data_IF_994318571615
#
_entry.id   IF_994318571615
#
_cell.length_a   1.000
_cell.length_b   1.000
_cell.length_c   1.000
_cell.angle_alpha   90.00
_cell.angle_beta   90.00
_cell.angle_gamma   90.00
#
_symmetry.space_group_name_H-M   'P 1'
#
loop_
_entity.id
_entity.type
_entity.pdbx_description
1 polymer ?
#
# COMPACT_ATOMS: atom_id res chain seq x y z
N UNK A 1 17.67 -13.42 14.29
CA UNK A 1 16.95 -14.64 14.76
C UNK A 1 15.70 -14.15 15.88
N UNK A 2 14.74 -14.31 15.71
CA UNK A 2 13.46 -13.59 16.04
C UNK A 2 12.46 -14.17 15.23
N UNK A 3 12.31 -15.56 15.21
CA UNK A 3 11.18 -16.59 14.54
C UNK A 3 11.09 -17.72 14.80
N UNK A 4 10.50 -17.84 16.07
CA UNK A 4 9.65 -18.93 16.47
C UNK A 4 8.57 -18.52 18.03
N UNK A 5 7.93 -18.26 17.49
CA UNK A 5 7.02 -18.15 18.43
C UNK A 5 5.44 -17.79 18.21
N UNK A 6 4.88 -18.36 17.23
CA UNK A 6 3.50 -18.60 16.18
C UNK A 6 3.43 -19.76 15.72
N UNK A 7 3.16 -20.94 16.59
CA UNK A 7 2.67 -22.49 15.62
C UNK A 7 1.76 -21.73 15.76
N UNK A 8 0.56 -21.68 14.65
CA UNK A 8 -1.15 -21.93 14.60
C UNK A 8 -0.99 -23.26 14.32
N UNK A 9 -2.18 -23.77 15.06
CA UNK A 9 -2.98 -24.80 14.98
C UNK A 9 -3.77 -25.01 13.48
N UNK A 10 -3.11 -25.57 12.43
CA UNK A 10 -3.88 -25.84 11.64
C UNK A 10 -3.21 -24.57 10.71
N UNK A 11 -2.56 -24.83 9.55
CA UNK A 11 -2.58 -23.39 8.92
C UNK A 11 -3.13 -23.69 7.62
N UNK A 12 -4.22 -22.70 7.73
CA UNK A 12 -5.16 -22.31 6.68
C UNK A 12 -4.06 -21.62 5.40
N UNK A 13 -4.22 -22.42 4.42
CA UNK A 13 -3.38 -21.72 2.99
C UNK A 13 -4.06 -19.97 2.77
N UNK A 14 -3.58 -18.90 2.52
CA UNK A 14 -4.01 -17.90 2.11
C UNK A 14 -3.88 -17.77 0.84
N UNK A 15 -5.69 -17.75 0.18
CA UNK A 15 -5.62 -17.74 -1.29
C UNK A 15 -5.24 -16.25 -1.72
N UNK A 16 -4.24 -16.18 -2.00
CA UNK A 16 -3.96 -14.69 -2.91
C UNK A 16 -4.22 -14.66 -4.38
N UNK A 17 -4.74 -13.59 -5.06
CA UNK A 17 -4.70 -13.13 -6.40
C UNK A 17 -3.70 -11.78 -6.10
N UNK A 18 -3.04 -11.76 -7.48
CA UNK A 18 -2.34 -10.68 -7.85
C UNK A 18 -2.82 -9.80 -9.11
N UNK A 19 -3.24 -8.30 -9.34
CA UNK A 19 -3.78 -7.80 -9.89
C UNK A 19 -2.78 -6.63 -10.58
N UNK A 20 -2.56 -6.57 -11.90
CA UNK A 20 -1.07 -6.18 -12.42
C UNK A 20 -0.08 -7.11 -12.15
N UNK A 21 -0.60 -8.33 -12.69
CA UNK A 21 0.57 -9.13 -12.54
C UNK A 21 1.91 -9.05 -13.15
N UNK A 22 1.90 -8.93 -14.40
CA UNK A 22 2.57 -8.83 -15.70
C UNK A 22 3.61 -7.33 -15.31
N UNK A 23 3.49 -6.22 -13.95
CA UNK A 23 4.21 -5.53 -14.10
C UNK A 23 5.48 -5.82 -13.42
N UNK A 24 6.14 -4.71 -12.68
CA UNK A 24 7.39 -5.16 -12.14
C UNK A 24 7.36 -5.22 -10.72
N UNK A 25 6.24 -4.67 -10.16
CA UNK A 25 5.75 -5.19 -8.69
C UNK A 25 5.08 -6.22 -8.79
N UNK A 26 4.23 -6.25 -9.79
CA UNK A 26 3.15 -7.40 -9.49
C UNK A 26 3.84 -8.98 -9.61
N UNK A 27 4.68 -9.08 -10.58
CA UNK A 27 5.77 -9.73 -10.72
C UNK A 27 6.61 -10.78 -9.49
N UNK A 28 7.19 -9.26 -8.77
CA UNK A 28 8.16 -10.04 -7.61
C UNK A 28 6.55 -10.12 -6.69
N UNK A 29 5.45 -10.04 -6.35
CA UNK A 29 4.45 -11.00 -5.93
C UNK A 29 4.33 -11.72 -6.05
N UNK A 30 3.89 -12.19 -7.44
CA UNK A 30 3.57 -13.94 -7.78
C UNK A 30 4.68 -14.22 -7.33
N UNK A 31 6.01 -13.86 -7.21
CA UNK A 31 6.97 -14.68 -7.33
C UNK A 31 7.11 -15.21 -5.37
N UNK A 32 6.97 -13.85 -4.80
CA UNK A 32 6.68 -14.37 -3.02
C UNK A 32 5.82 -15.30 -2.49
N UNK A 33 4.19 -14.92 -3.39
CA UNK A 33 3.34 -16.26 -2.90
C UNK A 33 3.45 -17.79 -3.36
N UNK A 34 4.30 -17.50 -4.15
CA UNK A 34 4.84 -19.12 -5.00
C UNK A 34 5.48 -19.37 -4.26
N UNK A 35 6.51 -18.71 -3.87
CA UNK A 35 7.57 -18.87 -2.65
C UNK A 35 7.06 -19.17 -1.28
N UNK A 36 6.16 -19.11 -0.79
CA UNK A 36 5.61 -19.22 0.66
C UNK A 36 5.20 -19.91 0.49
N UNK A 37 5.00 -20.92 2.25
CA UNK A 37 4.28 -22.22 2.53
C UNK A 37 3.27 -22.20 3.20
N UNK A 38 2.62 -20.81 3.56
CA UNK A 38 0.90 -20.32 3.62
C UNK A 38 0.09 -19.49 2.85
N UNK A 39 0.72 -19.47 2.10
CA UNK A 39 0.42 -18.34 0.47
C UNK A 39 -0.37 -19.98 -0.82
N UNK A 40 -1.17 -19.44 -1.15
CA UNK A 40 -1.42 -19.68 -2.56
C UNK A 40 -2.24 -19.11 -3.51
N UNK A 41 -1.27 -18.77 -5.00
CA UNK A 41 -1.46 -17.84 -5.92
C UNK A 41 -3.48 -18.93 -6.32
N UNK A 42 -4.53 -17.69 -5.96
CA UNK A 42 -5.55 -18.25 -6.88
C UNK A 42 -5.47 -17.45 -8.30
N UNK A 43 -5.16 -16.60 -8.45
CA UNK A 43 -5.08 -15.69 -9.95
C UNK A 43 -4.40 -14.65 -10.38
N UNK A 44 -3.45 -14.72 -10.94
CA UNK A 44 -2.66 -13.33 -11.83
C UNK A 44 -2.80 -12.91 -12.67
N UNK A 45 -3.56 -11.90 -12.47
CA UNK A 45 -4.34 -11.13 -13.17
C UNK A 45 -3.77 -9.60 -14.02
N UNK A 46 -3.67 -9.55 -15.26
CA UNK A 46 -2.99 -8.22 -15.93
C UNK A 46 -4.27 -7.28 -16.59
N UNK A 47 -3.97 -6.33 -17.51
CA UNK A 47 -5.23 -5.37 -18.30
C UNK A 47 -5.64 -6.04 -19.57
N UNK A 48 -6.51 -6.29 -19.43
CA UNK A 48 -7.51 -7.08 -20.04
C UNK A 48 -8.11 -8.54 -19.54
N UNK A 49 -7.48 -8.77 -18.30
CA UNK A 49 -8.12 -9.86 -17.88
C UNK A 49 -9.63 -9.51 -16.94
N UNK A 50 -10.34 -10.36 -16.75
CA UNK A 50 -11.72 -10.11 -16.30
C UNK A 50 -11.59 -10.30 -14.50
N UNK A 51 -11.67 -9.20 -13.84
CA UNK A 51 -11.93 -9.18 -12.32
C UNK A 51 -12.73 -9.84 -11.74
N UNK A 52 -13.67 -10.17 -12.51
CA UNK A 52 -15.17 -11.01 -12.14
C UNK A 52 -14.76 -12.20 -11.44
N UNK A 53 -13.71 -12.62 -12.29
CA UNK A 53 -13.10 -14.27 -11.81
C UNK A 53 -12.80 -14.02 -10.70
N UNK A 54 -12.62 -12.95 -9.41
CA UNK A 54 -12.40 -13.24 -8.34
C UNK A 54 -13.04 -12.72 -7.28
N UNK A 55 -13.64 -13.72 -6.44
CA UNK A 55 -14.76 -13.71 -5.98
C UNK A 55 -14.36 -14.27 -3.89
N UNK A 56 -14.78 -14.23 -3.00
CA UNK A 56 -14.47 -14.74 -1.70
C UNK A 56 -14.04 -16.12 -1.91
N UNK A 57 -15.06 -17.29 -2.52
CA UNK A 57 -15.00 -18.84 -2.44
C UNK A 57 -13.71 -18.66 -2.94
N UNK A 58 -12.91 -17.89 -3.91
CA UNK A 58 -11.83 -18.24 -4.34
C UNK A 58 -10.72 -17.23 -3.89
N UNK A 59 -10.74 -16.63 -3.40
CA UNK A 59 -9.74 -15.51 -2.73
C UNK A 59 -10.02 -15.16 -1.95
N UNK A 60 -8.79 -14.96 -0.57
CA UNK A 60 -9.40 -14.52 0.74
C UNK A 60 -8.71 -12.68 1.02
N UNK A 61 -7.55 -12.36 -0.32
CA UNK A 61 -6.96 -11.66 -0.55
C UNK A 61 -6.23 -11.10 -1.97
N UNK A 62 -6.59 -9.99 -2.62
CA UNK A 62 -6.01 -9.46 -3.43
C UNK A 62 -4.94 -8.40 -3.04
N UNK A 63 -3.91 -8.19 -4.09
CA UNK A 63 -2.60 -7.52 -3.90
C UNK A 63 -2.74 -6.77 -5.45
N UNK A 64 -2.35 -5.79 -5.21
CA UNK A 64 -3.55 -4.67 -6.41
C UNK A 64 -2.05 -3.83 -6.77
N UNK A 65 -1.12 -3.90 -7.90
CA UNK A 65 0.01 -2.97 -8.32
C UNK A 65 -0.48 -2.93 -9.83
N UNK A 66 -0.85 -1.73 -9.89
CA UNK A 66 -1.56 -1.80 -11.59
C UNK A 66 -0.85 -0.02 -11.46
N UNK A 67 -1.95 0.48 -12.03
CA UNK A 67 -1.36 2.24 -12.09
C UNK A 67 -2.66 3.22 -11.56
N UNK A 68 -2.21 4.79 -11.15
CA UNK A 68 -3.12 5.40 -10.58
C UNK A 68 -4.50 5.48 -11.12
N UNK A 69 -4.53 5.48 -12.67
CA UNK A 69 -5.68 6.28 -13.08
C UNK A 69 -6.83 5.14 -13.38
N UNK A 70 -6.54 3.75 -13.01
CA UNK A 70 -7.18 2.47 -12.58
C UNK A 70 -7.67 1.85 -11.61
N UNK A 71 -6.29 1.96 -10.80
CA UNK A 71 -6.62 1.02 -9.24
C UNK A 71 -7.83 1.80 -8.49
N UNK A 72 -8.46 2.95 -8.09
CA UNK A 72 -9.60 3.30 -8.05
C UNK A 72 -10.50 2.21 -8.31
N UNK A 73 -10.65 2.24 -9.88
CA UNK A 73 -11.96 1.21 -9.98
C UNK A 73 -12.30 0.13 -9.45
N UNK A 74 -10.37 -0.71 -9.85
CA UNK A 74 -10.42 -1.54 -9.51
C UNK A 74 -10.26 -2.48 -8.12
N UNK A 75 -10.10 -1.28 -6.92
CA UNK A 75 -10.78 -2.04 -5.30
C UNK A 75 -11.88 -1.72 -4.97
N UNK A 76 -12.48 -0.53 -6.14
CA UNK A 76 -13.88 -0.76 -5.40
C UNK A 76 -14.70 -1.85 -6.05
N UNK A 77 -14.08 -2.33 -6.97
CA UNK A 77 -14.87 -3.62 -7.93
C UNK A 77 -14.56 -4.51 -6.67
N UNK A 78 -13.71 -4.63 -6.49
CA UNK A 78 -13.12 -5.79 -5.08
C UNK A 78 -13.75 -5.59 -3.67
N UNK A 79 -13.91 -4.13 -3.41
CA UNK A 79 -14.81 -4.21 -2.16
C UNK A 79 -16.33 -4.45 -2.39
N UNK A 80 -16.85 -4.14 -3.73
CA UNK A 80 -17.96 -4.79 -4.06
C UNK A 80 -18.51 -6.80 -3.75
N UNK A 81 -17.63 -7.07 -4.32
CA UNK A 81 -17.36 -8.39 -4.34
C UNK A 81 -16.85 -8.88 -3.21
N UNK A 82 -16.37 -8.74 -1.81
CA UNK A 82 -16.35 -8.79 -0.67
C UNK A 82 -14.90 -9.50 -0.29
N UNK A 83 -14.10 -9.15 -0.82
CA UNK A 83 -13.14 -9.55 -0.59
C UNK A 83 -12.00 -8.43 -0.02
N UNK A 84 -11.08 -8.96 0.43
CA UNK A 84 -9.65 -7.81 1.04
C UNK A 84 -9.49 -7.08 0.04
N UNK A 85 -8.10 -5.81 0.18
CA UNK A 85 -7.78 -5.63 -0.69
C UNK A 85 -6.41 -5.45 -0.37
N UNK A 86 -5.07 -5.50 -0.59
CA UNK A 86 -3.78 -5.05 -0.17
C UNK A 86 -3.56 -4.00 -1.25
N UNK A 87 -3.62 -2.64 -1.39
CA UNK A 87 -2.59 -1.59 -2.42
C UNK A 87 -1.77 -1.13 -2.56
N UNK A 88 -0.79 -1.23 -3.34
CA UNK A 88 0.72 -0.74 -3.66
C UNK A 88 0.88 0.48 -5.11
N UNK A 89 -0.74 0.07 -5.29
CA UNK A 89 -0.25 1.50 -6.74
C UNK A 89 -0.79 2.86 -5.70
N UNK A 90 0.37 3.88 -6.09
CA UNK A 90 0.20 4.79 -5.34
C UNK A 90 -0.99 6.22 -5.99
N UNK A 91 -0.82 7.23 -5.73
CA UNK A 91 -1.69 8.22 -6.68
C UNK A 91 -3.48 8.61 -6.04
N UNK A 92 -3.06 8.48 -4.37
CA UNK A 92 -4.59 8.16 -3.87
C UNK A 92 -4.41 9.68 -3.06
N UNK A 93 -5.56 10.46 -2.99
CA UNK A 93 -6.08 11.67 -3.25
C UNK A 93 -7.17 11.31 -1.31
N UNK A 94 -7.15 12.31 -0.83
CA UNK A 94 -8.66 11.81 0.47
C UNK A 94 -9.81 11.71 -0.19
N UNK A 95 -10.33 12.17 -1.43
CA UNK A 95 -11.37 12.46 -2.22
C UNK A 95 -11.75 10.57 -2.41
N UNK A 96 -10.41 10.05 -3.29
CA UNK A 96 -10.38 8.68 -3.49
C UNK A 96 -10.72 7.66 -2.21
N UNK A 97 -9.96 7.90 -1.41
CA UNK A 97 -10.15 7.47 0.26
C UNK A 97 -11.56 7.64 0.37
N UNK A 98 -12.22 8.93 0.32
CA UNK A 98 -13.30 9.04 1.12
C UNK A 98 -14.07 8.00 0.32
N UNK A 99 -14.08 7.34 -1.15
CA UNK A 99 -14.86 6.85 -1.95
C UNK A 99 -15.00 4.71 -1.34
N UNK A 100 -13.52 4.60 -0.82
CA UNK A 100 -13.57 3.42 -0.45
C UNK A 100 -13.55 3.06 1.10
N UNK A 101 -14.22 4.57 1.48
CA UNK A 101 -14.00 4.42 3.18
C UNK A 101 -15.54 4.22 2.97
N UNK A 102 -16.31 5.03 2.06
CA UNK A 102 -17.80 4.80 1.40
C UNK A 102 -18.39 3.44 0.91
N UNK A 103 -17.92 2.63 0.09
CA UNK A 103 -17.57 1.48 -0.60
C UNK A 103 -17.33 0.30 0.69
N UNK A 104 -16.57 0.90 1.73
CA UNK A 104 -16.55 -0.32 2.82
C UNK A 104 -17.10 -0.54 4.00
N UNK A 105 -17.91 0.96 4.27
CA UNK A 105 -19.14 1.12 4.81
C UNK A 105 -20.67 0.45 4.20
N UNK A 106 -20.65 -0.02 2.88
CA UNK A 106 -21.49 -0.83 2.21
C UNK A 106 -21.02 -2.10 1.38
N UNK A 107 -20.14 -2.15 2.00
CA UNK A 107 -19.53 -3.91 1.98
C UNK A 107 -20.40 -4.91 2.66
N UNK A 108 -20.51 -5.88 1.19
CA UNK A 108 -21.20 -7.30 1.50
C UNK A 108 -20.96 -8.13 2.77
N UNK A 109 -19.42 -8.44 3.43
CA UNK A 109 -18.76 -8.87 4.09
C UNK A 109 -18.49 -7.97 5.36
N UNK A 110 -18.66 -8.25 6.47
CA UNK A 110 -18.50 -7.52 7.89
C UNK A 110 -17.32 -8.22 8.27
N UNK A 111 -16.26 -7.02 8.68
CA UNK A 111 -14.59 -6.91 8.80
C UNK A 111 -13.96 -7.22 7.52
N UNK A 112 -14.62 -6.37 6.51
CA UNK A 112 -13.90 -6.77 5.04
C UNK A 112 -12.46 -5.67 5.44
N UNK A 113 -11.82 -5.36 4.58
CA UNK A 113 -10.38 -4.35 4.82
C UNK A 113 -9.87 -3.85 3.08
N UNK A 114 -9.10 -2.88 3.30
CA UNK A 114 -8.33 -2.54 2.11
C UNK A 114 -7.19 -1.64 2.95
N UNK A 115 -6.26 -1.82 2.48
CA UNK A 115 -4.75 -1.77 2.42
C UNK A 115 -4.41 -1.18 2.04
N UNK A 116 -3.92 0.10 2.22
CA UNK A 116 -3.30 1.30 1.13
C UNK A 116 -2.10 1.63 2.18
N UNK A 117 -0.63 1.83 1.24
CA UNK A 117 0.24 1.73 1.79
C UNK A 117 1.23 2.76 0.41
N UNK A 118 1.67 4.10 0.86
CA UNK A 118 2.07 4.59 0.30
C UNK A 118 4.05 3.61 -0.50
N UNK A 119 4.74 3.12 0.58
CA UNK A 119 5.31 2.15 0.70
C UNK A 119 5.51 0.69 1.19
N UNK A 120 6.17 0.04 0.86
CA UNK A 120 6.09 -1.71 1.59
C UNK A 120 7.75 -1.99 2.04
N UNK A 121 8.60 -0.93 1.71
CA UNK A 121 9.70 -1.10 2.53
C UNK A 121 9.99 -0.55 3.31
N UNK A 122 10.22 -1.89 4.57
CA UNK A 122 10.82 -1.38 6.37
C UNK A 122 11.54 0.04 6.20
N UNK A 123 12.91 -0.61 5.36
CA UNK A 123 13.54 0.79 5.25
C UNK A 123 13.20 2.14 5.27
N UNK A 124 12.45 2.51 4.01
CA UNK A 124 11.27 3.69 4.04
C UNK A 124 10.31 4.16 5.27
N UNK A 125 9.96 3.30 5.64
CA UNK A 125 8.81 3.17 6.53
C UNK A 125 9.68 3.94 8.34
N UNK A 126 10.58 3.09 8.24
CA UNK A 126 11.56 3.29 9.42
C UNK A 126 12.43 4.80 9.07
N UNK A 127 12.54 4.78 7.89
CA UNK A 127 13.38 6.41 7.43
C UNK A 127 12.36 7.67 7.72
N UNK A 128 11.43 7.38 7.84
CA UNK A 128 9.95 8.36 7.65
C UNK A 128 9.64 8.35 9.08
N UNK A 129 9.45 7.71 9.53
CA UNK A 129 9.19 6.86 11.44
C UNK A 129 10.13 8.21 11.91
N UNK A 130 11.57 7.59 11.69
CA UNK A 130 12.67 8.34 12.79
C UNK A 130 13.10 9.98 12.08
N UNK A 131 12.77 10.59 10.66
CA UNK A 131 12.46 11.53 10.65
C UNK A 131 11.57 12.41 11.37
N UNK A 132 10.45 11.73 11.66
CA UNK A 132 9.13 12.75 12.46
C UNK A 132 9.90 12.30 13.89
N UNK A 133 10.30 11.65 14.54
CA UNK A 133 10.68 11.70 15.50
C UNK A 133 11.68 12.35 16.07
N UNK A 134 12.71 13.03 14.90
CA UNK A 134 13.83 13.71 15.28
C UNK A 134 13.36 15.23 15.13
N UNK A 135 12.46 15.00 13.87
CA UNK A 135 11.77 16.83 13.71
C UNK A 135 12.32 17.70 14.58
N UNK A 136 11.54 17.35 15.56
CA UNK A 136 11.35 18.12 16.56
C UNK A 136 12.73 18.88 17.20
N UNK A 137 13.72 18.08 17.21
CA UNK A 137 15.16 18.67 17.82
C UNK A 137 16.02 19.20 16.74
N UNK A 138 15.78 19.67 15.50
CA UNK A 138 16.43 20.22 14.96
C UNK A 138 16.11 21.59 14.45
N UNK A 139 16.59 22.82 14.07
CA UNK A 139 16.48 23.80 13.37
C UNK A 139 15.68 23.83 11.75
N UNK A 140 16.55 23.07 11.68
CA UNK A 140 15.57 22.89 9.72
C UNK A 140 15.78 21.30 9.43
N UNK A 141 14.73 20.81 8.06
CA UNK A 141 14.62 19.50 8.00
C UNK A 141 14.68 20.05 6.09
N UNK A 142 15.71 19.23 5.95
CA UNK A 142 15.24 19.27 4.08
C UNK A 142 14.97 17.36 3.57
N UNK A 143 14.75 17.10 2.86
CA UNK A 143 14.45 16.03 1.99
C UNK A 143 14.77 16.18 0.94
N UNK A 144 16.07 15.72 0.10
CA UNK A 144 16.64 15.53 -0.71
C UNK A 144 15.88 14.04 -1.65
N UNK A 145 15.55 13.82 -2.90
CA UNK A 145 15.55 12.53 -3.42
C UNK A 145 16.19 12.43 -4.81
N UNK A 146 16.47 11.46 -5.18
CA UNK A 146 17.28 10.95 -6.11
C UNK A 146 16.89 9.88 -7.28
N UNK A 147 16.39 10.00 -8.26
CA UNK A 147 15.45 9.50 -9.12
C UNK A 147 16.27 9.19 -10.56
N UNK A 148 15.82 7.91 -10.96
CA UNK A 148 16.38 7.94 -12.79
C UNK A 148 15.34 8.97 -13.43
N UNK A 149 16.18 9.30 -14.89
CA UNK A 149 15.84 10.38 -15.75
C UNK A 149 13.93 10.19 -16.01
N UNK A 150 13.83 8.33 -15.95
CA UNK A 150 12.39 8.33 -16.90
C UNK A 150 10.87 8.76 -15.34
N UNK A 151 11.50 9.30 -14.05
CA UNK A 151 10.00 9.33 -13.12
C UNK A 151 9.37 10.50 -13.57
N UNK A 152 8.52 10.16 -13.87
CA UNK A 152 6.91 11.21 -14.25
C UNK A 152 6.74 12.26 -12.90
N UNK A 153 6.76 12.03 -12.00
CA UNK A 153 6.52 12.93 -10.72
C UNK A 153 7.46 13.14 -10.03
N UNK A 154 7.29 14.50 -9.61
CA UNK A 154 8.44 15.60 -8.82
C UNK A 154 7.61 16.53 -8.23
N UNK A 155 7.61 16.63 -6.55
CA UNK A 155 8.43 15.35 -5.74
C UNK A 155 7.54 13.97 -5.75
N UNK A 156 8.14 12.97 -5.54
CA UNK A 156 7.58 11.76 -5.02
C UNK A 156 6.65 11.51 -3.84
N UNK A 157 5.97 10.65 -4.19
CA UNK A 157 4.98 10.56 -2.93
C UNK A 157 5.88 10.44 -1.57
N UNK A 158 6.85 9.49 -1.84
CA UNK A 158 7.36 9.23 -0.28
C UNK A 158 7.92 10.54 0.23
N UNK A 159 8.68 11.07 -0.56
CA UNK A 159 9.44 12.50 -0.37
C UNK A 159 8.01 13.52 0.25
N UNK A 160 6.80 13.54 -0.69
CA UNK A 160 5.87 14.62 0.39
C UNK A 160 5.33 14.46 1.35
N UNK A 161 5.21 12.61 1.53
CA UNK A 161 5.07 12.01 2.35
C UNK A 161 5.86 12.43 3.43
N UNK A 162 7.01 12.27 3.44
CA UNK A 162 8.29 12.59 4.59
C UNK A 162 7.91 13.81 4.92
N UNK A 163 8.17 14.71 4.39
CA UNK A 163 8.26 16.22 4.31
C UNK A 163 6.99 16.32 5.34
N UNK A 164 5.57 16.26 4.54
CA UNK A 164 4.54 16.76 5.66
C UNK A 164 4.85 15.89 6.93
N UNK A 165 4.80 14.95 7.06
CA UNK A 165 5.10 14.22 8.49
C UNK A 165 5.91 14.59 9.61
N UNK A 166 7.11 15.37 8.87
CA UNK A 166 8.06 16.42 9.59
C UNK A 166 7.47 17.64 9.92
N UNK A 167 6.59 18.09 8.92
CA UNK A 167 5.82 19.54 9.27
C UNK A 167 5.16 19.51 9.99
N UNK A 168 4.13 18.18 10.13
CA UNK A 168 3.37 17.89 11.30
C UNK A 168 3.84 17.63 12.28
N UNK A 169 5.12 17.00 12.89
CA UNK A 169 5.87 16.13 13.89
C UNK A 169 5.98 17.83 14.88
N UNK A 170 6.73 18.69 14.02
CA UNK A 170 7.42 20.12 14.55
C UNK A 170 6.24 20.92 14.83
N UNK A 171 4.83 20.84 14.04
CA UNK A 171 4.01 22.21 14.46
C UNK A 171 2.89 20.86 15.53
N UNK A 172 2.91 20.19 15.89
CA UNK A 172 3.08 18.89 17.79
C UNK A 172 3.55 19.78 18.51
N UNK A 173 5.03 19.71 18.21
CA UNK A 173 6.09 20.18 19.19
C UNK A 173 5.99 21.56 19.59
N UNK A 174 4.91 22.43 18.76
CA UNK A 174 5.00 24.11 19.13
C UNK A 174 5.74 25.29 18.00
N UNK A 175 6.31 24.40 17.43
CA UNK A 175 7.61 25.06 16.61
C UNK A 175 6.91 25.06 15.50
N UNK A 176 7.73 26.50 14.87
CA UNK A 176 7.42 27.42 13.50
C UNK A 176 7.44 26.73 11.93
N UNK A 177 7.40 26.86 11.09
CA UNK A 177 7.56 26.32 9.80
C UNK A 177 8.94 26.82 9.74
N UNK A 178 9.55 25.59 9.25
CA UNK A 178 11.02 25.33 8.75
C UNK A 178 11.49 26.46 7.97
N UNK A 179 12.79 27.73 8.70
CA UNK A 179 12.89 28.89 7.82
C UNK A 179 13.37 28.51 6.60
N UNK A 180 13.40 29.56 5.74
CA UNK A 180 13.47 29.52 4.19
C UNK A 180 15.03 29.49 4.21
N UNK A 181 15.86 28.95 3.53
CA UNK A 181 17.17 28.99 3.52
C UNK A 181 17.45 30.50 2.62
#
# INVERSE_FOLDING_TARGET
KVTDGFARKGRVMVRVSVVGAKGRMGSHVVDAVNGAQDMQLAFALDAGDDLMRITPENTDVVVEFTVPSVSLDNVLALVKRGVDVVVGTTGWTDEKLDQVRAALAAAPREGQSVFIAPNFAISAVLADYFAKVAAPYFESAEVIELHHPNKVDAPSGTAFHTAQGIAAARKAAGLGPVPDA
#
